data_IF_819970292883
#
_entry.id   IF_819970292883
#
_cell.length_a   1.000
_cell.length_b   1.000
_cell.length_c   1.000
_cell.angle_alpha   90.00
_cell.angle_beta   90.00
_cell.angle_gamma   90.00
#
_symmetry.space_group_name_H-M   'P 1'
#
loop_
_entity.id
_entity.type
_entity.pdbx_description
1 polymer ?
#
# COMPACT_ATOMS: atom_id res chain seq x y z
N UNK A 1 53.61 -18.65 -1.07
CA UNK A 1 52.23 -19.54 -0.60
C UNK A 1 51.33 -19.52 -1.57
N UNK A 2 51.31 -19.70 -2.95
CA UNK A 2 49.99 -19.36 -3.69
C UNK A 2 48.68 -20.07 -3.64
N UNK A 3 47.33 -19.37 -3.11
CA UNK A 3 45.77 -20.40 -3.06
C UNK A 3 45.25 -19.57 -4.53
N UNK A 4 44.85 -20.40 -4.99
CA UNK A 4 44.47 -20.48 -6.08
C UNK A 4 43.21 -19.94 -6.32
N UNK A 5 42.75 -19.01 -7.28
CA UNK A 5 40.85 -18.67 -7.44
C UNK A 5 40.07 -19.58 -8.07
N UNK A 6 39.52 -20.29 -7.81
CA UNK A 6 38.40 -21.18 -8.46
C UNK A 6 37.23 -19.92 -9.16
N UNK A 7 37.11 -19.99 -10.24
CA UNK A 7 35.72 -19.25 -10.94
C UNK A 7 34.87 -20.08 -11.12
N UNK A 8 33.88 -20.28 -10.26
CA UNK A 8 32.29 -20.80 -10.48
C UNK A 8 31.97 -19.76 -11.29
N UNK A 9 32.08 -20.95 -13.08
CA UNK A 9 31.43 -20.25 -14.19
C UNK A 9 29.88 -20.84 -13.97
N UNK A 10 28.91 -20.36 -14.18
CA UNK A 10 27.22 -20.89 -14.58
C UNK A 10 27.39 -19.55 -15.64
N UNK A 11 26.58 -20.32 -16.48
CA UNK A 11 25.81 -20.14 -17.58
C UNK A 11 26.03 -20.87 -18.64
N UNK A 12 25.92 -21.96 -19.32
CA UNK A 12 25.54 -22.53 -20.65
C UNK A 12 24.31 -22.81 -21.08
N UNK A 13 23.50 -21.71 -21.52
CA UNK A 13 22.36 -21.47 -22.20
C UNK A 13 22.46 -22.72 -23.83
N UNK A 14 21.58 -23.77 -24.04
CA UNK A 14 21.68 -24.61 -24.75
C UNK A 14 20.69 -23.55 -26.21
N UNK A 15 21.54 -23.17 -27.18
CA UNK A 15 20.56 -22.62 -28.17
C UNK A 15 19.84 -24.08 -28.99
N UNK A 16 19.26 -23.63 -29.72
CA UNK A 16 18.41 -24.07 -31.01
C UNK A 16 17.29 -25.31 -31.05
N UNK A 17 16.11 -25.03 -31.33
CA UNK A 17 15.41 -25.70 -31.83
C UNK A 17 14.28 -24.97 -32.89
N UNK A 18 14.66 -24.96 -34.65
CA UNK A 18 14.14 -24.79 -35.49
C UNK A 18 12.94 -24.74 -36.29
N UNK A 19 11.98 -24.47 -35.92
CA UNK A 19 10.81 -24.22 -36.73
C UNK A 19 10.64 -24.71 -38.23
N UNK A 20 10.27 -25.80 -38.73
CA UNK A 20 10.23 -25.82 -39.91
C UNK A 20 8.65 -25.85 -40.14
N UNK A 21 8.44 -24.85 -41.26
CA UNK A 21 6.95 -24.90 -42.01
C UNK A 21 6.83 -26.21 -42.91
N UNK A 22 5.40 -26.40 -42.70
CA UNK A 22 4.86 -27.32 -43.58
C UNK A 22 3.86 -26.84 -44.21
N UNK A 23 4.04 -26.02 -45.63
CA UNK A 23 3.30 -26.10 -46.78
C UNK A 23 2.59 -26.99 -46.94
N UNK A 24 1.33 -27.10 -47.33
CA UNK A 24 0.45 -28.51 -47.92
C UNK A 24 -1.04 -27.92 -47.93
N UNK A 25 -1.30 -28.02 -49.79
CA UNK A 25 -1.74 -27.18 -50.67
C UNK A 25 -3.64 -27.79 -49.83
N UNK A 26 -4.75 -26.81 -50.84
CA UNK A 26 -5.95 -26.88 -51.23
C UNK A 26 -6.15 -27.32 -52.15
N UNK A 27 -6.78 -28.56 -52.21
CA UNK A 27 -7.44 -29.27 -53.47
C UNK A 27 -9.15 -29.45 -52.91
N UNK A 28 -10.13 -29.15 -53.96
CA UNK A 28 -11.61 -28.54 -53.93
C UNK A 28 -12.01 -30.50 -53.94
N UNK A 29 -13.45 -30.11 -53.97
CA UNK A 29 -14.47 -31.47 -54.55
C UNK A 29 -15.78 -31.01 -54.05
N UNK A 30 -16.24 -30.46 -54.98
CA UNK A 30 -17.63 -30.78 -55.62
C UNK A 30 -18.75 -31.36 -54.87
N UNK A 31 -19.83 -30.34 -55.16
CA UNK A 31 -21.44 -30.74 -54.98
C UNK A 31 -21.69 -32.23 -55.03
N UNK A 32 -22.50 -32.12 -54.55
CA UNK A 32 -24.28 -33.29 -54.83
C UNK A 32 -24.21 -34.69 -53.48
N UNK A 33 -25.54 -34.34 -53.03
CA UNK A 33 -26.79 -34.91 -52.99
C UNK A 33 -27.51 -34.36 -52.64
N UNK A 34 -28.67 -33.96 -52.81
CA UNK A 34 -29.94 -33.82 -52.15
C UNK A 34 -30.81 -35.31 -51.52
N UNK A 35 -31.18 -35.43 -50.55
CA UNK A 35 -32.43 -36.45 -50.13
C UNK A 35 -33.31 -35.98 -49.32
N UNK A 36 -34.75 -36.41 -49.22
CA UNK A 36 -35.76 -35.54 -48.09
C UNK A 36 -35.46 -36.65 -47.10
N UNK A 37 -35.94 -37.13 -46.60
CA UNK A 37 -36.48 -37.55 -44.98
C UNK A 37 -37.16 -36.94 -44.43
N UNK A 38 -38.85 -37.32 -44.31
CA UNK A 38 -39.44 -36.91 -43.73
C UNK A 38 -39.56 -36.60 -41.91
N UNK A 39 -40.04 -35.37 -41.37
CA UNK A 39 -40.73 -35.30 -40.34
C UNK A 39 -41.14 -36.07 -39.08
N UNK A 40 -40.26 -36.05 -37.66
CA UNK A 40 -40.88 -36.43 -36.48
C UNK A 40 -40.92 -35.42 -35.78
N UNK A 41 -42.02 -34.39 -35.71
CA UNK A 41 -42.11 -33.62 -34.20
C UNK A 41 -41.82 -34.40 -32.95
N UNK A 42 -41.01 -34.34 -32.38
CA UNK A 42 -40.85 -34.27 -31.19
C UNK A 42 -40.76 -33.15 -30.40
N UNK A 43 -41.74 -32.60 -29.92
CA UNK A 43 -42.16 -31.17 -28.81
C UNK A 43 -41.31 -32.09 -27.53
N UNK A 44 -40.12 -32.10 -27.16
CA UNK A 44 -39.61 -31.92 -26.09
C UNK A 44 -39.34 -30.41 -25.41
N UNK A 45 -40.32 -30.30 -24.41
CA UNK A 45 -40.36 -29.47 -23.11
C UNK A 45 -39.23 -29.39 -22.26
N UNK A 46 -38.25 -28.64 -22.96
CA UNK A 46 -37.02 -28.44 -22.27
C UNK A 46 -37.33 -27.33 -20.86
N UNK A 47 -38.00 -27.72 -20.51
CA UNK A 47 -37.59 -26.51 -19.02
C UNK A 47 -36.68 -26.21 -18.64
N UNK A 48 -36.23 -24.84 -19.14
CA UNK A 48 -35.13 -23.72 -19.00
C UNK A 48 -35.46 -23.46 -17.91
N UNK A 49 -34.81 -24.18 -16.93
CA UNK A 49 -34.14 -24.20 -15.72
C UNK A 49 -33.38 -23.07 -15.74
N UNK A 50 -33.64 -21.46 -15.69
CA UNK A 50 -32.67 -20.81 -15.19
C UNK A 50 -31.86 -20.93 -14.12
N UNK A 51 -31.15 -21.09 -14.07
CA UNK A 51 -30.19 -21.09 -12.69
C UNK A 51 -29.53 -19.51 -13.05
N UNK A 52 -30.44 -18.79 -11.90
CA UNK A 52 -30.47 -17.61 -11.65
C UNK A 52 -29.29 -17.45 -10.39
N UNK A 53 -27.55 -17.66 -11.04
CA UNK A 53 -26.92 -16.96 -10.21
C UNK A 53 -27.30 -15.43 -9.42
N UNK A 54 -27.15 -15.96 -8.25
CA UNK A 54 -27.58 -14.91 -6.66
C UNK A 54 -26.53 -14.48 -6.93
N UNK A 55 -26.49 -13.29 -7.71
CA UNK A 55 -25.31 -12.22 -7.16
C UNK A 55 -25.88 -11.71 -5.95
N UNK A 56 -25.07 -11.84 -5.23
CA UNK A 56 -24.89 -12.01 -3.48
C UNK A 56 -24.89 -10.09 -3.76
N UNK A 57 -26.43 -9.84 -3.20
CA UNK A 57 -26.23 -7.99 -3.23
C UNK A 57 -24.85 -7.78 -2.53
N UNK A 58 -24.32 -6.63 -2.99
CA UNK A 58 -23.16 -5.89 -2.41
C UNK A 58 -23.75 -6.06 -0.86
N UNK A 59 -22.61 -6.18 -0.07
CA UNK A 59 -22.92 -5.92 1.39
C UNK A 59 -22.73 -4.84 1.49
N UNK A 60 -24.10 -4.28 2.64
CA UNK A 60 -24.40 -2.86 3.20
C UNK A 60 -23.10 -2.45 3.90
N UNK A 61 -22.31 -1.41 3.41
CA UNK A 61 -21.54 -0.81 4.22
C UNK A 61 -22.28 -0.54 5.71
N UNK A 62 -21.93 -0.88 6.55
CA UNK A 62 -22.34 -0.88 7.96
C UNK A 62 -22.94 -1.71 8.80
N UNK A 63 -22.33 -3.24 8.18
CA UNK A 63 -22.40 -4.33 8.86
C UNK A 63 -21.49 -4.87 9.34
N UNK A 64 -19.90 -3.87 9.60
CA UNK A 64 -18.93 -3.89 11.13
C UNK A 64 -18.69 -2.53 11.76
N UNK A 65 -18.95 -2.82 12.72
CA UNK A 65 -18.47 -0.92 13.41
C UNK A 65 -17.23 -1.27 13.69
N UNK A 66 -16.78 -0.26 14.66
CA UNK A 66 -15.47 -0.05 14.72
C UNK A 66 -14.70 -1.44 15.90
N UNK A 67 -15.49 -2.13 16.42
CA UNK A 67 -15.14 -2.81 17.61
C UNK A 67 -14.70 -4.13 16.48
N UNK A 68 -16.03 -4.69 15.64
CA UNK A 68 -16.13 -5.13 14.67
C UNK A 68 -14.82 -5.58 13.78
N UNK A 69 -14.27 -4.03 13.27
CA UNK A 69 -12.78 -4.15 12.57
C UNK A 69 -12.20 -4.00 12.56
N UNK A 70 -11.56 -3.70 14.59
CA UNK A 70 -10.63 -3.85 15.14
C UNK A 70 -10.59 -5.16 15.07
N UNK A 71 -11.95 -5.80 15.72
CA UNK A 71 -11.61 -7.51 15.88
C UNK A 71 -10.93 -8.26 14.54
N UNK A 72 -11.47 -7.96 13.62
CA UNK A 72 -10.52 -8.65 12.18
C UNK A 72 -9.04 -8.23 12.41
N UNK A 73 -8.44 -6.99 12.53
CA UNK A 73 -7.12 -6.58 12.66
C UNK A 73 -6.55 -7.62 13.67
N UNK A 74 -7.23 -8.05 15.04
CA UNK A 74 -6.77 -8.61 15.93
C UNK A 74 -6.63 -10.05 15.87
N UNK A 75 -7.45 -10.48 14.94
CA UNK A 75 -7.97 -11.92 14.94
C UNK A 75 -6.92 -12.16 13.40
N UNK A 76 -6.62 -11.43 12.05
CA UNK A 76 -5.32 -11.18 11.23
C UNK A 76 -3.88 -11.36 12.29
N UNK A 77 -3.57 -10.50 13.21
CA UNK A 77 -2.68 -10.44 14.16
C UNK A 77 -2.31 -11.95 14.90
N UNK A 78 -3.35 -12.52 15.05
CA UNK A 78 -3.19 -13.65 15.75
C UNK A 78 -3.14 -14.89 15.49
N UNK A 79 -4.00 -14.98 13.59
CA UNK A 79 -3.74 -16.45 12.90
C UNK A 79 -2.11 -15.58 12.73
N UNK A 80 -1.82 -14.53 12.06
CA UNK A 80 -0.31 -14.55 11.66
C UNK A 80 0.87 -15.25 12.50
N UNK A 81 0.69 -14.76 13.57
CA UNK A 81 1.42 -15.23 15.02
C UNK A 81 1.36 -16.62 15.20
N UNK A 82 0.43 -17.28 14.75
CA UNK A 82 0.02 -18.27 14.92
C UNK A 82 0.74 -19.54 13.13
N UNK A 83 0.62 -19.16 12.83
CA UNK A 83 1.08 -19.26 11.16
C UNK A 83 0.43 -20.31 10.49
N UNK A 84 -1.24 -20.00 10.76
CA UNK A 84 -2.01 -20.38 10.18
C UNK A 84 -3.90 -19.80 9.63
N UNK A 85 -3.27 -19.36 8.83
CA UNK A 85 -4.96 -18.60 7.96
C UNK A 85 -5.75 -19.09 8.16
N UNK A 86 -5.94 -20.20 8.22
CA UNK A 86 -7.37 -21.08 8.51
C UNK A 86 -8.12 -19.88 9.91
N UNK A 87 -7.42 -19.81 10.70
CA UNK A 87 -7.77 -18.95 11.65
C UNK A 87 -8.21 -17.49 11.08
N UNK A 88 -8.30 -17.22 10.04
CA UNK A 88 -8.89 -15.81 9.74
C UNK A 88 -10.15 -15.88 8.64
N UNK A 89 -11.45 -15.81 9.68
CA UNK A 89 -12.07 -16.02 8.54
C UNK A 89 -12.06 -15.17 7.24
N UNK A 90 -12.32 -15.49 6.04
CA UNK A 90 -11.49 -14.68 4.49
C UNK A 90 -13.14 -15.15 3.65
N UNK A 91 -13.31 -14.14 2.52
CA UNK A 91 -13.81 -14.54 1.88
C UNK A 91 -12.96 -15.60 0.86
N UNK A 92 -14.02 -16.59 -0.54
CA UNK A 92 -13.24 -17.27 -1.27
C UNK A 92 -11.89 -16.86 -2.08
N UNK A 93 -11.93 -15.73 -2.35
CA UNK A 93 -11.35 -14.87 -3.28
C UNK A 93 -10.35 -13.91 -2.35
N UNK A 94 -9.87 -14.18 -1.67
CA UNK A 94 -9.37 -12.83 -0.33
C UNK A 94 -8.15 -12.46 -1.40
N UNK A 95 -7.78 -11.17 -1.19
CA UNK A 95 -6.68 -10.64 -2.21
C UNK A 95 -5.16 -10.38 -1.06
N UNK A 96 -4.23 -11.17 -1.10
CA UNK A 96 -3.43 -10.29 -0.04
C UNK A 96 -2.04 -9.80 -0.86
N UNK A 97 -1.58 -8.63 -0.20
CA UNK A 97 -0.34 -8.37 -0.96
C UNK A 97 1.10 -8.16 0.28
N UNK A 98 2.20 -8.16 0.31
CA UNK A 98 3.05 -7.98 1.04
C UNK A 98 3.95 -7.07 0.57
N UNK A 99 4.44 -6.06 0.42
CA UNK A 99 5.12 -4.80 0.20
C UNK A 99 4.59 -5.03 -1.35
N UNK A 100 3.91 -4.56 -1.42
CA UNK A 100 3.38 -4.38 -3.04
C UNK A 100 3.48 -5.59 -3.67
N UNK A 101 4.10 -6.37 -3.51
CA UNK A 101 3.55 -7.91 -3.90
C UNK A 101 2.66 -8.70 -3.64
N UNK A 102 1.76 -8.78 -4.89
CA UNK A 102 0.30 -9.97 -4.50
C UNK A 102 1.20 -11.28 -4.33
N UNK A 103 0.53 -12.30 -3.44
CA UNK A 103 1.00 -13.90 -3.05
C UNK A 103 -0.33 -14.54 -2.71
N UNK A 104 -0.22 -15.32 -2.38
CA UNK A 104 -1.07 -16.56 -1.91
C UNK A 104 -0.82 -15.88 -0.30
N UNK A 105 -2.37 -16.49 0.57
CA UNK A 105 -2.43 -15.81 1.90
C UNK A 105 -1.84 -17.35 2.77
N UNK A 106 -0.49 -16.51 3.62
CA UNK A 106 -0.02 -17.56 4.35
C UNK A 106 1.57 -17.39 4.03
N UNK A 107 1.68 -16.92 2.50
CA UNK A 107 3.54 -16.28 2.52
C UNK A 107 3.82 -15.31 2.98
N UNK A 108 4.77 -14.80 2.95
CA UNK A 108 5.73 -13.77 3.74
C UNK A 108 5.49 -13.58 5.29
N UNK A 109 5.49 -12.94 5.69
CA UNK A 109 5.75 -12.36 7.29
C UNK A 109 4.57 -13.80 7.89
N UNK A 110 3.36 -14.19 7.11
CA UNK A 110 2.82 -15.19 7.83
C UNK A 110 4.08 -16.46 8.08
N UNK A 111 4.93 -16.89 7.89
CA UNK A 111 6.19 -17.63 7.54
C UNK A 111 6.75 -17.58 9.00
N UNK A 112 7.11 -16.19 9.28
CA UNK A 112 8.12 -15.45 9.58
C UNK A 112 7.71 -14.55 11.32
N UNK A 113 6.69 -14.89 11.08
CA UNK A 113 6.20 -13.42 11.82
C UNK A 113 6.32 -14.22 13.61
N UNK A 114 6.96 -14.29 14.60
CA UNK A 114 6.66 -14.54 15.80
C UNK A 114 5.92 -14.47 16.99
N UNK A 115 5.45 -12.55 16.38
CA UNK A 115 4.72 -11.80 17.23
C UNK A 115 4.57 -10.60 17.00
N UNK A 116 3.86 -10.01 18.03
CA UNK A 116 3.45 -8.25 17.97
C UNK A 116 4.21 -7.33 18.54
N UNK A 117 4.67 -6.05 18.54
CA UNK A 117 4.85 -5.18 19.08
C UNK A 117 3.44 -4.67 20.76
N UNK A 118 3.85 -3.44 21.00
CA UNK A 118 2.59 -3.15 21.85
C UNK A 118 2.42 -1.76 20.99
N UNK A 119 2.76 -1.23 20.17
CA UNK A 119 2.36 -0.18 19.34
C UNK A 119 1.34 -0.93 18.67
N UNK A 120 -0.01 0.02 18.92
CA UNK A 120 -1.48 -0.28 18.07
C UNK A 120 -2.22 0.63 17.44
N UNK A 121 -1.81 1.30 16.14
CA UNK A 121 -3.07 2.45 16.07
C UNK A 121 -4.12 1.67 14.94
N UNK A 122 -5.08 2.08 15.21
CA UNK A 122 -6.08 1.89 14.11
C UNK A 122 -6.62 2.82 13.78
N UNK A 123 -7.30 2.63 12.50
CA UNK A 123 -8.49 3.99 11.59
C UNK A 123 -9.45 3.05 11.19
N UNK A 124 -10.78 2.88 11.51
CA UNK A 124 -11.39 2.52 11.38
C UNK A 124 -12.70 3.48 10.20
N UNK A 125 -12.66 2.68 9.35
CA UNK A 125 -13.80 3.21 8.53
C UNK A 125 -15.08 2.28 8.46
N UNK A 126 -15.83 2.35 9.09
CA UNK A 126 -17.12 1.54 8.93
C UNK A 126 -18.12 1.90 7.92
N UNK A 127 -17.78 3.21 7.23
CA UNK A 127 -18.85 3.26 5.99
C UNK A 127 -18.53 2.74 4.90
N UNK A 128 -17.06 2.45 4.77
CA UNK A 128 -16.03 1.44 3.45
C UNK A 128 -15.94 0.30 3.71
N UNK A 129 -16.58 -0.45 5.12
CA UNK A 129 -16.34 -1.84 5.70
C UNK A 129 -14.46 -1.96 5.54
N UNK A 130 -13.55 -0.74 5.87
CA UNK A 130 -12.22 -1.19 6.00
C UNK A 130 -11.66 -0.66 6.78
N UNK A 131 -10.70 -1.18 7.58
CA UNK A 131 -10.00 -0.93 8.45
C UNK A 131 -8.26 -0.57 8.23
N UNK A 132 -7.46 0.34 8.60
CA UNK A 132 -5.95 0.90 8.48
C UNK A 132 -5.07 0.61 9.83
N UNK A 133 -4.41 0.03 10.18
CA UNK A 133 -3.54 -0.11 11.01
C UNK A 133 -2.13 0.10 10.85
N UNK A 134 -1.40 1.01 12.18
CA UNK A 134 -0.04 0.99 12.24
C UNK A 134 0.43 0.16 13.39
N UNK A 135 1.97 -0.57 13.73
CA UNK A 135 1.96 -1.28 14.40
C UNK A 135 3.20 -2.10 14.52
N UNK A 136 4.06 -3.06 15.55
CA UNK A 136 4.99 -3.66 15.24
C UNK A 136 5.19 -5.01 15.33
N UNK A 137 5.83 -5.44 13.97
CA UNK A 137 5.82 -6.95 13.93
C UNK A 137 7.32 -7.34 13.92
N UNK A 138 7.18 -8.74 15.15
CA UNK A 138 8.21 -9.34 15.38
C UNK A 138 8.58 -10.78 14.53
N UNK A 139 9.91 -10.93 13.79
CA UNK A 139 10.35 -12.22 12.76
C UNK A 139 11.68 -12.16 13.53
N UNK A 140 11.42 -13.48 14.23
CA UNK A 140 12.52 -13.47 14.56
C UNK A 140 13.61 -13.03 15.33
N UNK A 141 12.92 -12.66 16.40
CA UNK A 141 13.43 -11.48 17.29
C UNK A 141 13.57 -10.36 16.43
N UNK A 142 14.08 -10.11 15.46
CA UNK A 142 13.60 -8.54 14.55
C UNK A 142 12.49 -8.13 14.15
N UNK A 143 12.40 -6.58 15.07
CA UNK A 143 11.37 -6.11 14.82
C UNK A 143 11.43 -5.20 13.67
N UNK A 144 10.57 -4.92 13.07
CA UNK A 144 9.73 -4.42 11.86
C UNK A 144 8.97 -3.18 12.29
N UNK A 145 8.76 -1.88 11.32
CA UNK A 145 7.46 -1.11 11.18
C UNK A 145 7.22 -1.90 10.49
N UNK A 146 5.53 -1.91 10.87
CA UNK A 146 3.91 -2.96 10.19
C UNK A 146 2.96 -1.77 10.28
N UNK A 147 1.93 -2.17 8.73
CA UNK A 147 1.00 -1.04 8.47
C UNK A 147 0.21 -2.32 7.70
N UNK A 148 -0.95 -2.32 8.13
CA UNK A 148 -1.94 -2.86 7.05
C UNK A 148 -3.09 -2.48 6.47
N UNK A 149 -3.93 -2.31 5.70
CA UNK A 149 -5.11 -2.52 5.27
C UNK A 149 -5.85 -3.45 5.31
N UNK A 150 -7.37 -3.47 6.03
CA UNK A 150 -8.01 -4.98 5.68
C UNK A 150 -9.54 -4.21 5.42
N UNK A 151 -10.39 -4.82 4.19
CA UNK A 151 -11.33 -5.03 3.64
C UNK A 151 -11.95 -6.27 4.43
N UNK A 152 -13.69 -5.49 4.52
CA UNK A 152 -14.25 -6.44 5.63
C UNK A 152 -15.89 -6.47 4.49
N UNK A 153 -16.05 -7.86 4.21
CA UNK A 153 -17.24 -7.66 3.21
C UNK A 153 -18.62 -8.68 3.78
N UNK A 154 -19.21 -8.51 4.82
CA UNK A 154 -20.28 -9.77 5.15
C UNK A 154 -19.08 -10.34 6.29
N UNK A 155 -18.82 -10.01 7.20
CA UNK A 155 -18.10 -10.44 8.60
C UNK A 155 -16.42 -11.61 8.02
N UNK A 156 -16.21 -11.25 6.48
CA UNK A 156 -15.04 -12.12 6.33
C UNK A 156 -14.40 -10.82 5.60
N UNK A 157 -12.56 -10.77 5.78
CA UNK A 157 -11.71 -10.73 4.82
C UNK A 157 -12.11 -10.66 3.25
N UNK A 158 -11.56 -9.65 2.67
CA UNK A 158 -11.65 -9.51 0.88
C UNK A 158 -10.38 -9.38 0.89
N UNK A 159 -9.61 -8.21 1.80
CA UNK A 159 -8.33 -7.60 0.83
C UNK A 159 -7.61 -7.94 2.16
N UNK A 160 -6.34 -8.05 1.91
CA UNK A 160 -5.16 -7.68 3.27
C UNK A 160 -4.23 -6.63 2.39
N UNK A 161 -3.71 -5.56 2.71
CA UNK A 161 -2.44 -5.09 2.20
C UNK A 161 -1.61 -4.75 3.10
N UNK A 162 -0.58 -5.06 3.25
CA UNK A 162 0.13 -5.00 4.27
C UNK A 162 1.86 -4.74 4.18
N UNK A 163 2.55 -3.80 4.33
CA UNK A 163 3.69 -3.22 4.46
C UNK A 163 4.86 -3.40 5.70
N UNK A 164 5.46 -4.41 5.64
CA UNK A 164 6.53 -4.43 6.53
C UNK A 164 8.03 -3.77 6.26
N UNK A 165 8.28 -2.58 6.91
CA UNK A 165 9.52 -2.05 6.88
C UNK A 165 10.63 -2.35 7.74
N UNK A 166 11.27 -4.06 7.07
CA UNK A 166 12.52 -4.62 7.84
C UNK A 166 13.45 -3.35 7.95
N UNK A 167 14.05 -3.52 8.88
CA UNK A 167 15.69 -2.47 9.26
C UNK A 167 17.07 -3.23 8.84
N UNK A 168 16.79 -4.76 8.76
CA UNK A 168 18.01 -5.22 8.13
C UNK A 168 18.12 -5.08 6.89
N UNK A 169 17.05 -4.91 6.02
CA UNK A 169 16.95 -4.96 4.35
C UNK A 169 17.56 -3.65 4.11
N UNK A 170 18.78 -3.45 3.32
CA UNK A 170 19.20 -2.90 2.33
C UNK A 170 18.56 -2.45 1.19
N UNK A 171 18.32 -1.05 1.37
CA UNK A 171 17.68 -0.27 0.27
C UNK A 171 17.38 1.47 0.52
N UNK A 172 17.06 1.83 -0.02
CA UNK A 172 16.76 3.83 0.27
C UNK A 172 16.08 3.94 1.24
N UNK A 173 15.46 3.10 2.02
CA UNK A 173 14.82 3.29 3.68
C UNK A 173 15.72 2.47 4.23
N UNK A 174 16.30 2.05 3.96
CA UNK A 174 17.52 1.60 5.51
C UNK A 174 18.64 2.40 5.43
N UNK A 175 18.78 3.16 4.85
CA UNK A 175 20.17 3.82 4.59
C UNK A 175 19.75 5.48 4.49
N UNK A 176 18.94 6.35 5.66
CA UNK A 176 18.94 7.69 5.68
C UNK A 176 17.86 8.04 6.95
N UNK A 177 17.02 9.30 6.31
CA UNK A 177 16.93 10.43 7.39
C UNK A 177 15.41 9.73 7.76
N UNK A 178 15.02 8.09 7.35
CA UNK A 178 14.16 7.75 7.16
C UNK A 178 14.39 6.04 8.18
N UNK A 179 15.51 6.08 8.48
CA UNK A 179 15.93 4.62 8.75
C UNK A 179 15.99 4.68 10.21
N UNK A 180 14.79 5.44 11.22
CA UNK A 180 14.20 5.11 11.92
C UNK A 180 14.54 3.46 12.77
N UNK A 181 13.46 3.08 13.71
CA UNK A 181 13.38 2.05 13.82
C UNK A 181 12.05 1.32 14.60
N UNK A 182 11.30 0.40 14.70
CA UNK A 182 10.22 -0.07 15.60
C UNK A 182 10.22 0.60 16.47
N UNK A 183 11.51 0.81 17.59
CA UNK A 183 11.49 1.05 19.31
C UNK A 183 11.08 2.86 19.42
N UNK A 184 11.33 3.34 18.44
CA UNK A 184 10.83 4.64 18.61
C UNK A 184 9.06 5.13 18.21
N UNK A 185 8.84 4.28 18.15
CA UNK A 185 7.05 3.95 17.73
C UNK A 185 6.19 3.14 19.52
N UNK A 186 5.98 4.86 19.49
CA UNK A 186 5.23 4.44 20.82
C UNK A 186 3.26 5.05 21.32
N UNK A 187 2.54 4.48 21.65
CA UNK A 187 1.40 5.19 21.78
C UNK A 187 1.30 5.93 21.96
N UNK A 188 0.28 7.36 21.10
CA UNK A 188 -0.12 8.48 21.26
C UNK A 188 -1.43 8.39 21.94
N UNK A 189 -1.62 9.05 22.80
CA UNK A 189 -3.26 9.33 23.10
C UNK A 189 -4.03 9.88 22.05
N UNK A 190 -3.23 10.71 21.73
CA UNK A 190 -3.84 11.49 20.18
C UNK A 190 -4.83 10.72 19.40
N UNK A 191 -4.29 9.11 19.10
CA UNK A 191 -4.96 8.61 18.16
C UNK A 191 -6.22 7.66 18.68
N UNK A 192 -6.33 7.51 20.03
CA UNK A 192 -7.22 6.64 20.85
C UNK A 192 -8.16 7.31 21.17
N UNK A 193 -8.26 8.84 20.87
CA UNK A 193 -9.40 9.80 21.09
C UNK A 193 -10.54 10.22 20.21
N UNK A 194 -11.56 10.30 20.67
CA UNK A 194 -12.77 11.16 19.52
C UNK A 194 -12.59 12.24 19.68
N UNK A 195 -12.46 12.77 18.69
CA UNK A 195 -12.76 14.54 18.59
C UNK A 195 -14.29 14.55 18.86
N UNK A 196 -14.03 16.24 19.53
CA UNK A 196 -15.21 16.43 19.95
C UNK A 196 -15.81 16.63 19.15
N UNK A 197 -17.42 16.90 18.61
CA UNK A 197 -18.38 16.48 17.53
C UNK A 197 -18.17 18.15 16.84
N UNK A 198 -18.48 19.43 17.88
CA UNK A 198 -17.68 20.63 17.40
C UNK A 198 -16.20 20.97 17.06
N UNK A 199 -15.32 20.54 16.60
CA UNK A 199 -13.79 20.59 16.03
C UNK A 199 -14.13 19.27 14.83
N UNK A 200 -15.17 18.64 14.93
CA UNK A 200 -14.93 17.76 13.27
C UNK A 200 -15.10 18.43 12.16
N UNK A 201 -14.38 17.75 11.13
CA UNK A 201 -14.74 17.85 9.92
C UNK A 201 -15.67 16.90 9.24
N UNK A 202 -16.04 17.11 7.98
CA UNK A 202 -16.78 16.06 7.03
C UNK A 202 -15.48 15.37 6.58
N UNK A 203 -16.28 13.82 6.24
CA UNK A 203 -15.31 12.79 5.48
C UNK A 203 -14.90 13.70 4.36
N UNK A 204 -15.38 14.55 3.27
CA UNK A 204 -14.65 14.91 1.91
C UNK A 204 -13.37 16.00 2.59
N UNK A 205 -13.95 16.80 3.80
CA UNK A 205 -12.68 18.02 3.95
C UNK A 205 -11.33 16.51 4.68
N UNK A 206 -11.61 15.76 5.46
CA UNK A 206 -10.87 14.50 5.35
C UNK A 206 -9.88 14.47 4.61
N UNK A 207 -10.34 14.00 3.38
CA UNK A 207 -9.75 13.36 2.16
C UNK A 207 -9.09 14.30 1.65
N UNK A 208 -9.60 15.64 1.61
CA UNK A 208 -9.19 16.69 0.88
C UNK A 208 -8.05 17.11 1.67
N UNK A 209 -7.96 17.02 3.16
CA UNK A 209 -6.54 17.46 3.26
C UNK A 209 -5.61 16.77 3.54
N UNK A 210 -5.71 15.45 3.46
CA UNK A 210 -4.68 14.18 3.48
C UNK A 210 -4.25 14.26 1.74
N UNK A 211 -5.16 14.37 0.87
CA UNK A 211 -4.81 14.83 -0.37
C UNK A 211 -4.33 15.64 -0.96
N UNK A 212 -4.30 16.83 -0.23
CA UNK A 212 -4.01 17.98 -0.05
C UNK A 212 -1.86 17.97 0.13
N UNK A 213 -1.94 17.19 1.07
CA UNK A 213 -0.40 17.07 1.45
C UNK A 213 0.31 16.60 0.21
N UNK A 214 -0.35 15.73 -0.31
CA UNK A 214 0.31 14.58 -1.54
C UNK A 214 0.74 15.84 -2.75
N UNK A 215 -0.41 16.26 -3.05
CA UNK A 215 -0.68 17.43 -4.24
C UNK A 215 1.05 18.73 -3.60
N UNK A 216 0.93 18.91 -2.46
CA UNK A 216 1.66 19.84 -2.18
C UNK A 216 3.16 19.24 -2.49
N UNK A 217 3.07 17.92 -2.21
CA UNK A 217 4.83 17.19 -2.26
C UNK A 217 4.83 16.73 -3.70
N UNK A 218 4.17 16.71 -4.76
CA UNK A 218 4.14 16.67 -5.81
C UNK A 218 4.35 17.41 -6.78
N UNK A 219 3.76 18.91 -6.88
CA UNK A 219 3.70 19.74 -7.11
C UNK A 219 4.88 20.39 -6.98
N UNK A 220 5.68 20.83 -5.50
CA UNK A 220 6.92 21.00 -4.63
C UNK A 220 6.90 22.39 -5.13
N UNK A 221 6.31 23.52 -5.64
CA UNK A 221 6.54 24.75 -5.73
C UNK A 221 6.63 25.81 -4.90
N UNK A 222 7.05 25.36 -3.11
CA UNK A 222 6.32 25.56 -2.09
C UNK A 222 5.05 26.43 -1.86
N UNK A 223 3.99 26.14 -2.54
CA UNK A 223 2.67 26.70 -2.39
C UNK A 223 2.16 25.13 -1.66
N UNK A 224 1.04 25.70 -0.18
CA UNK A 224 0.99 24.58 0.05
C UNK A 224 -0.64 24.52 -0.04
N UNK A 225 -1.30 23.22 -0.20
CA UNK A 225 -2.81 22.93 -0.77
C UNK A 225 -3.09 22.24 0.49
N UNK A 226 -2.80 21.97 1.74
CA UNK A 226 -3.44 21.73 2.96
C UNK A 226 -3.33 22.55 4.31
N UNK A 227 -3.77 21.95 4.94
CA UNK A 227 -3.83 23.06 6.05
C UNK A 227 -3.07 21.77 7.44
N UNK A 228 -1.66 23.08 7.78
CA UNK A 228 -1.06 22.15 9.05
C UNK A 228 -1.25 22.94 10.17
N UNK A 229 -1.71 22.26 11.82
CA UNK A 229 -0.95 22.97 13.07
C UNK A 229 0.15 23.31 12.86
N UNK A 230 0.71 23.85 13.71
CA UNK A 230 1.68 24.96 14.24
C UNK A 230 2.73 23.19 15.02
N UNK A 231 1.96 22.68 15.71
CA UNK A 231 2.59 21.64 16.35
C UNK A 231 2.57 20.15 15.22
N UNK A 232 2.69 20.08 14.36
CA UNK A 232 2.32 19.45 13.36
C UNK A 232 3.99 18.56 13.39
N UNK A 233 3.74 17.40 13.64
CA UNK A 233 5.17 16.14 14.03
C UNK A 233 4.73 15.26 12.37
N UNK A 234 5.85 14.69 11.82
CA UNK A 234 6.14 13.86 11.16
C UNK A 234 6.83 12.85 11.56
N UNK A 235 6.56 11.28 11.33
CA UNK A 235 7.30 10.21 11.23
C UNK A 235 7.30 9.46 10.78
N UNK A 236 8.44 9.12 10.16
CA UNK A 236 8.16 7.68 8.98
C UNK A 236 9.66 6.38 9.06
N UNK A 237 8.72 5.44 8.99
CA UNK A 237 9.77 4.30 10.08
C UNK A 237 10.05 4.31 11.25
N UNK A 238 9.53 5.30 12.27
CA UNK A 238 10.06 5.75 13.54
C UNK A 238 10.90 6.75 13.49
N UNK A 239 11.35 7.22 12.37
CA UNK A 239 12.31 8.63 12.52
C UNK A 239 11.07 9.88 12.10
N UNK A 240 11.72 10.74 13.41
CA UNK A 240 10.88 11.80 13.52
C UNK A 240 11.29 12.98 12.16
N UNK A 241 10.74 13.19 11.22
CA UNK A 241 10.78 13.73 10.03
C UNK A 241 10.88 15.14 10.41
N UNK A 242 10.03 15.54 10.83
CA UNK A 242 9.59 17.00 10.90
C UNK A 242 9.24 17.60 12.57
N UNK A 243 9.40 18.55 12.93
CA UNK A 243 9.31 18.98 14.36
C UNK A 243 10.10 18.53 15.42
N UNK A 244 11.52 17.95 15.06
CA UNK A 244 12.16 17.37 15.76
C UNK A 244 13.20 18.66 16.48
N UNK A 245 13.26 18.52 17.73
CA UNK A 245 14.30 19.45 18.12
C UNK A 245 15.36 19.45 18.61
N UNK A 246 15.50 17.79 18.52
CA UNK A 246 16.60 16.82 19.19
C UNK A 246 17.19 16.71 17.49
N UNK A 247 16.81 17.48 16.42
CA UNK A 247 17.38 16.54 14.85
C UNK A 247 18.81 16.90 15.10
N UNK A 248 19.46 16.25 14.17
CA UNK A 248 20.90 17.06 14.00
C UNK A 248 20.54 17.54 12.24
N UNK A 249 19.75 16.90 11.45
CA UNK A 249 19.22 17.89 9.86
C UNK A 249 18.22 18.94 10.47
N UNK A 250 19.37 20.06 10.55
CA UNK A 250 18.28 20.98 9.92
C UNK A 250 16.38 21.17 9.56
N UNK A 251 16.66 20.20 8.68
CA UNK A 251 15.44 20.06 7.96
C UNK A 251 14.58 19.39 8.77
N UNK A 252 14.73 18.50 9.92
CA UNK A 252 14.14 17.87 10.27
C UNK A 252 13.52 18.70 11.61
N UNK A 253 14.11 19.72 11.80
CA UNK A 253 13.89 20.34 12.85
C UNK A 253 12.40 21.36 12.67
N UNK A 254 12.54 21.75 11.23
CA UNK A 254 11.24 21.81 10.78
C UNK A 254 10.09 22.01 11.10
N UNK A 255 8.97 22.40 11.05
CA UNK A 255 7.58 22.16 11.37
C UNK A 255 7.10 21.49 9.57
N UNK A 256 6.12 20.90 9.41
CA UNK A 256 5.26 20.23 8.20
C UNK A 256 5.66 21.00 7.55
N UNK A 257 4.29 22.59 7.50
CA UNK A 257 4.41 23.06 6.14
C UNK A 257 5.96 24.11 5.91
N UNK A 258 6.77 24.56 7.19
CA UNK A 258 7.70 25.29 6.83
C UNK A 258 8.70 24.38 6.20
N UNK A 259 9.17 23.25 6.25
CA UNK A 259 9.92 21.98 5.34
C UNK A 259 8.92 21.68 3.89
N UNK A 260 8.06 21.81 3.69
CA UNK A 260 7.33 21.58 2.20
C UNK A 260 7.24 22.89 1.39
N UNK A 261 7.27 24.38 2.31
CA UNK A 261 7.28 25.41 2.20
C UNK A 261 8.89 25.71 0.94
N UNK A 262 9.64 24.87 1.40
CA UNK A 262 11.30 25.13 0.71
C UNK A 262 11.27 24.42 -0.08
N UNK A 263 10.66 23.45 -0.75
CA UNK A 263 10.47 22.80 -1.76
C UNK A 263 11.28 21.83 -2.16
N UNK A 264 11.44 21.16 -0.81
CA UNK A 264 12.71 20.13 -0.85
C UNK A 264 12.53 18.61 -1.43
N UNK A 265 11.51 18.32 -1.53
CA UNK A 265 10.82 17.26 -1.80
C UNK A 265 10.49 16.84 -3.46
N UNK A 266 11.37 17.85 -4.41
CA UNK A 266 11.12 17.88 -6.02
C UNK A 266 11.71 16.54 -6.33
N UNK A 267 12.51 15.74 -5.51
CA UNK A 267 12.95 14.57 -5.52
C UNK A 267 11.49 13.34 -5.97
N UNK A 268 10.65 13.96 -5.43
CA UNK A 268 9.53 12.50 -5.74
C UNK A 268 8.77 13.49 -6.82
N UNK A 269 8.53 12.66 -7.82
CA UNK A 269 7.81 12.96 -9.29
C UNK A 269 6.51 12.67 -9.49
N UNK A 270 6.19 11.99 -8.39
CA UNK A 270 4.91 11.67 -8.75
C UNK A 270 4.47 10.92 -7.39
N UNK A 271 2.82 11.17 -6.93
CA UNK A 271 2.45 10.87 -5.26
C UNK A 271 0.85 10.19 -6.40
N UNK A 272 1.09 8.80 -6.32
CA UNK A 272 -0.09 8.14 -7.36
C UNK A 272 -1.05 7.07 -6.61
N UNK A 273 -1.51 6.38 -6.70
CA UNK A 273 -2.62 5.89 -6.98
C UNK A 273 -3.15 5.71 -5.32
N UNK A 274 -3.48 6.76 -5.13
CA UNK A 274 -4.00 7.42 -3.54
C UNK A 274 -5.19 6.71 -3.23
N UNK A 275 -5.22 5.68 -2.15
CA UNK A 275 -6.69 5.42 -1.44
C UNK A 275 -6.38 5.74 0.12
N UNK A 276 -7.92 5.62 -0.01
CA UNK A 276 -8.31 6.19 1.44
C UNK A 276 -9.16 5.72 2.84
N UNK A 277 -8.68 5.00 3.87
CA UNK A 277 -9.54 4.78 5.05
C UNK A 277 -9.77 6.11 5.41
N UNK A 278 -11.09 6.23 6.21
CA UNK A 278 -11.23 7.85 6.84
C UNK A 278 -11.97 7.22 7.98
N UNK A 279 -11.62 7.61 9.12
CA UNK A 279 -12.32 7.59 10.63
C UNK A 279 -12.52 8.86 10.77
N UNK A 280 -14.07 9.09 11.08
CA UNK A 280 -14.73 10.60 11.04
C UNK A 280 -14.69 10.55 12.73
N UNK A 281 -15.14 9.85 13.46
CA UNK A 281 -14.84 10.09 14.54
C UNK A 281 -13.45 10.46 15.36
N UNK A 282 -12.49 9.65 15.12
CA UNK A 282 -11.19 10.56 15.54
C UNK A 282 -10.32 11.22 14.40
N UNK A 283 -11.43 11.73 13.68
CA UNK A 283 -10.62 12.75 12.25
C UNK A 283 -9.52 12.05 12.07
N UNK A 284 -9.40 10.63 11.44
CA UNK A 284 -8.03 10.17 11.22
C UNK A 284 -8.21 9.79 9.39
N UNK A 285 -7.51 10.13 8.62
CA UNK A 285 -7.19 9.46 7.49
C UNK A 285 -5.89 8.41 7.53
N UNK A 286 -6.23 7.36 6.54
CA UNK A 286 -5.30 6.49 6.21
C UNK A 286 -4.85 6.41 4.76
N UNK A 287 -3.84 6.05 4.36
CA UNK A 287 -3.52 6.89 2.82
C UNK A 287 -2.42 5.61 2.12
N UNK A 288 -2.90 4.78 1.21
CA UNK A 288 -1.84 3.90 0.46
C UNK A 288 -1.36 4.97 -0.51
N UNK A 289 -0.36 4.83 -0.80
CA UNK A 289 0.36 5.52 -1.94
C UNK A 289 1.58 4.96 -2.13
N UNK A 290 1.68 5.76 -3.69
CA UNK A 290 3.32 5.92 -3.97
C UNK A 290 3.94 7.06 -4.22
N UNK A 291 5.38 6.97 -3.60
CA UNK A 291 6.19 8.02 -4.39
C UNK A 291 7.05 7.80 -5.27
N UNK A 292 6.97 8.01 -6.56
CA UNK A 292 7.96 7.95 -7.52
C UNK A 292 9.12 8.85 -7.66
N UNK A 293 10.33 8.62 -7.41
CA UNK A 293 11.78 8.86 -7.72
C UNK A 293 12.01 8.96 -9.06
N UNK A 294 11.80 9.37 -10.17
CA UNK A 294 13.02 9.03 -11.54
C UNK A 294 14.51 8.62 -11.87
N UNK A 295 14.80 9.28 -10.38
CA UNK A 295 16.00 9.54 -10.47
C UNK A 295 16.91 10.99 -10.96
N UNK A 296 15.92 11.94 -12.02
CA UNK A 296 16.42 12.75 -12.98
C UNK A 296 17.02 14.43 -12.33
N UNK A 297 16.66 14.28 -11.01
CA UNK A 297 16.99 15.03 -10.20
C UNK A 297 18.26 15.14 -9.84
N UNK A 298 18.89 15.96 -10.62
CA UNK A 298 20.51 15.85 -9.54
C UNK A 298 20.38 17.34 -8.86
N UNK A 299 20.42 18.27 -9.13
CA UNK A 299 20.08 19.70 -8.05
C UNK A 299 18.86 20.02 -7.95
N UNK A 300 18.23 20.46 -6.71
CA UNK A 300 17.25 21.43 -6.69
C UNK A 300 17.34 22.47 -6.11
N UNK A 301 16.67 23.38 -6.73
CA UNK A 301 16.97 25.05 -6.13
C UNK A 301 15.59 25.00 -4.86
N UNK A 302 15.63 25.38 -3.98
CA UNK A 302 14.86 25.33 -3.09
C UNK A 302 14.27 26.93 -3.32
N UNK A 303 12.90 27.07 -2.79
CA UNK A 303 12.35 28.59 -3.36
C UNK A 303 13.06 29.20 -2.06
N UNK A 304 14.11 29.73 -1.50
CA UNK A 304 15.28 30.70 -0.62
C UNK A 304 16.19 30.86 -1.85
N UNK A 305 16.55 30.30 -3.03
CA UNK A 305 17.61 30.50 -4.11
C UNK A 305 18.69 29.32 -3.97
N UNK A 306 18.72 28.77 -2.76
CA UNK A 306 19.80 28.02 -2.34
C UNK A 306 19.69 26.30 -2.85
N UNK A 307 21.03 25.98 -3.14
CA UNK A 307 21.30 24.40 -4.11
C UNK A 307 21.37 23.87 -3.19
N UNK A 308 20.40 22.58 -3.24
CA UNK A 308 20.79 21.43 -2.73
C UNK A 308 21.34 20.19 -3.71
N UNK A 309 22.14 19.66 -3.74
CA UNK A 309 22.86 18.29 -4.49
C UNK A 309 22.10 16.97 -4.25
N UNK A 310 21.21 16.68 -4.96
CA UNK A 310 20.38 15.31 -5.04
C UNK A 310 21.59 13.73 -5.19
N UNK A 311 21.97 13.02 -4.11
CA UNK A 311 22.94 11.92 -4.41
C UNK A 311 22.09 10.67 -4.04
N UNK A 312 22.96 9.69 -3.95
CA UNK A 312 22.10 8.44 -3.35
C UNK A 312 21.37 8.20 -2.17
N UNK A 313 19.73 7.60 -2.61
CA UNK A 313 19.46 6.45 -3.34
C UNK A 313 18.71 7.67 -4.26
N UNK A 314 18.69 8.61 -4.18
CA UNK A 314 16.83 9.34 -5.17
C UNK A 314 17.79 10.20 -6.29
N UNK A 315 19.35 9.40 -6.19
CA UNK A 315 20.02 9.26 -8.09
C UNK A 315 19.25 8.81 -8.65
N UNK A 316 19.00 7.51 -8.67
CA UNK A 316 18.22 6.73 -9.24
C UNK A 316 17.16 5.92 -9.15
N UNK A 317 15.98 5.78 -10.16
CA UNK A 317 14.84 5.55 -10.38
C UNK A 317 14.26 4.53 -9.20
N UNK A 318 13.59 4.21 -8.51
CA UNK A 318 12.76 3.35 -7.34
C UNK A 318 11.61 4.32 -7.07
N UNK A 319 10.47 3.56 -6.25
CA UNK A 319 9.50 4.12 -6.19
C UNK A 319 9.54 3.59 -4.61
N UNK A 320 8.76 4.54 -3.72
CA UNK A 320 8.26 4.54 -2.17
C UNK A 320 6.95 3.62 -2.12
N UNK A 321 6.23 2.70 -1.78
CA UNK A 321 4.68 2.47 -1.68
C UNK A 321 4.78 2.54 0.38
N UNK A 322 3.75 2.95 0.42
CA UNK A 322 3.47 3.78 1.82
C UNK A 322 2.16 3.64 1.91
N UNK A 323 2.12 3.31 3.43
CA UNK A 323 0.88 3.52 3.93
C UNK A 323 0.88 4.68 5.08
N UNK A 324 0.59 5.57 5.21
CA UNK A 324 0.12 6.88 5.43
C UNK A 324 -0.72 7.28 6.73
N UNK A 325 -0.83 7.30 7.85
CA UNK A 325 -2.06 8.40 8.91
C UNK A 325 -1.76 9.61 9.14
N UNK A 326 -2.99 9.85 8.40
CA UNK A 326 -3.00 11.52 8.98
C UNK A 326 -4.19 11.64 10.07
N UNK A 327 -3.59 12.45 11.56
CA UNK A 327 -4.32 13.18 12.72
C UNK A 327 -4.92 13.98 12.24
N UNK A 328 -6.19 14.36 12.06
CA UNK A 328 -6.49 16.27 11.88
C UNK A 328 -7.06 16.50 13.37
N UNK A 329 -6.95 17.68 13.39
CA UNK A 329 -7.54 18.22 14.67
C UNK A 329 -7.67 20.07 14.20
N UNK A 330 -9.03 20.32 14.93
CA UNK A 330 -9.50 21.38 14.05
C UNK A 330 -9.40 21.80 12.32
N UNK A 331 -9.94 20.92 11.74
CA UNK A 331 -9.80 21.09 10.56
C UNK A 331 -7.96 21.27 9.74
N UNK A 332 -6.71 20.92 10.79
CA UNK A 332 -5.35 20.86 10.61
C UNK A 332 -4.63 19.29 10.34
N UNK A 333 -3.79 19.21 9.95
CA UNK A 333 -2.55 18.09 10.26
C UNK A 333 -2.24 17.93 11.53
N UNK A 334 -2.24 18.12 12.72
CA UNK A 334 -1.67 17.56 13.78
C UNK A 334 -0.80 16.60 13.62
N UNK A 335 -0.79 15.08 13.14
CA UNK A 335 0.33 14.28 12.88
C UNK A 335 0.18 13.60 12.14
N UNK A 336 1.30 12.84 11.13
CA UNK A 336 1.49 12.72 10.21
C UNK A 336 2.54 11.09 10.77
N UNK A 337 2.04 9.88 10.34
CA UNK A 337 3.25 8.65 10.79
C UNK A 337 2.73 7.38 9.33
N UNK A 338 4.41 7.36 8.83
CA UNK A 338 4.15 6.42 7.86
C UNK A 338 4.99 5.58 7.94
N UNK A 339 4.11 4.15 7.24
CA UNK A 339 5.06 2.70 7.18
C UNK A 339 5.74 3.31 5.34
N UNK A 340 6.80 2.73 5.33
CA UNK A 340 7.12 2.66 3.87
C UNK A 340 8.49 2.00 3.39
N UNK A 341 8.25 1.04 2.20
CA UNK A 341 9.63 0.95 1.84
C UNK A 341 9.74 0.99 0.12
N UNK A 342 11.00 0.46 -0.06
CA UNK A 342 11.50 0.62 -1.40
C UNK A 342 11.18 -0.36 -2.09
N UNK A 343 10.44 0.06 -3.45
CA UNK A 343 10.04 -1.52 -4.48
C UNK A 343 10.59 -0.86 -6.07
N UNK A 344 10.52 -1.58 -6.68
CA UNK A 344 11.38 -1.32 -8.46
C UNK A 344 9.98 0.29 -8.76
N UNK A 345 11.02 0.99 -9.55
CA UNK A 345 10.46 2.06 -9.83
C UNK A 345 8.97 1.62 -10.74
N UNK A 346 8.43 2.89 -10.37
CA UNK A 346 6.55 2.33 -11.23
C UNK A 346 6.47 1.08 -10.92
N UNK A 347 6.31 0.78 -9.82
CA UNK A 347 5.94 -0.78 -10.15
C UNK A 347 4.54 -0.54 -9.80
N UNK A 348 3.82 -1.49 -10.76
CA UNK A 348 2.19 -1.67 -10.31
C UNK A 348 1.47 -1.95 -9.21
N UNK A 349 0.43 -0.93 -8.96
CA UNK A 349 -0.13 -0.93 -7.08
C UNK A 349 -1.29 -2.61 -7.84
N UNK A 350 -1.34 -3.48 -6.95
CA UNK A 350 -2.34 -4.48 -7.11
C UNK A 350 -3.72 -3.85 -6.85
N UNK A 351 -3.89 -3.25 -6.25
CA UNK A 351 -4.79 -2.78 -5.85
C UNK A 351 -5.89 -1.40 -6.70
N UNK A 352 -5.14 -1.55 -8.05
CA UNK A 352 -5.02 -0.15 -8.93
C UNK A 352 -5.44 -0.82 -10.41
N UNK A 353 -7.10 -1.09 -11.23
CA UNK A 353 -6.99 -1.57 -12.01
C UNK A 353 -6.83 -0.45 -13.32
N UNK A 354 -5.73 -0.68 -13.56
CA UNK A 354 -4.65 0.39 -14.97
C UNK A 354 -5.23 -0.52 -16.14
N UNK A 355 -6.46 0.44 -16.37
CA UNK A 355 -6.67 0.34 -18.20
C UNK A 355 -5.43 0.04 -19.09
N UNK A 356 -5.10 -1.28 -19.80
CA UNK A 356 -4.96 -1.04 -20.68
C UNK A 356 -4.75 0.13 -21.80
N UNK A 357 -3.84 1.34 -21.90
CA UNK A 357 -4.29 2.04 -22.97
C UNK A 357 -3.11 0.98 -23.91
#
# INVERSE_FOLDING_TARGET
MALARERLNWYKVPREHTCSQVTGGIRGMTQRNVSLCAVAVLVCFFASGSLRRAHAAPAKAGDCDRACLNGFVDKYMAAVAAHDPSKLPTTANVKYSENNVEMPLGEGLWQTSDGWGSYKVYVDDPQAGEVGFLGVANEDGTLSCFAARLKIVGQKVSEIEVLAARPDRPGPAGAGPIAGGPENLHDKPLFSEDEPVSERVTREKLIQLANGYFDTIQLNTGKIYTTFDPDCQRMENGSVTANNPNATNPVAKMGCQAQLETGLLKIVTRARDRRFVVDEKRQMVYVSTFFDHNGTVRKNTLVDGSVRTVGAPFDRPFSFVILELFKIKNGKIRQIEAVLTSVPYYMPSPWVNYKKK
#
